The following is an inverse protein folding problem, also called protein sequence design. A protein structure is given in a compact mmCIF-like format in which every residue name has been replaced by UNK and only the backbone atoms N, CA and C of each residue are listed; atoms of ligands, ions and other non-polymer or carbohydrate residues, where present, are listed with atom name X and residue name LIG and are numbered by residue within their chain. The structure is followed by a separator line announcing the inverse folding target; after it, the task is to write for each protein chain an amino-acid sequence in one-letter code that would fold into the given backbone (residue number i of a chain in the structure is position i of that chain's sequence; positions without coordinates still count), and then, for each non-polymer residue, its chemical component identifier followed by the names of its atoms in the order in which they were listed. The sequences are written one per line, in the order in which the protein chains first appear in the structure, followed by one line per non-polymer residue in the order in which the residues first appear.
data_IF_174143508630
#
_entry.id   IF_174143508630
#
_cell.length_a   1.000
_cell.length_b   1.000
_cell.length_c   1.000
_cell.angle_alpha   90.00
_cell.angle_beta   90.00
_cell.angle_gamma   90.00
#
_symmetry.space_group_name_H-M   'P 1'
#
loop_
_entity.id
_entity.type
_entity.pdbx_description
1 polymer ?
#
# COMPACT_ATOMS: atom_id res chain seq x y z
N UNK A 1 11.96 -13.17 -14.27
CA UNK A 1 10.78 -13.90 -13.98
C UNK A 1 10.89 -14.18 -12.58
N UNK A 2 10.07 -13.85 -11.65
CA UNK A 2 9.82 -14.40 -10.39
C UNK A 2 9.83 -15.60 -9.82
N UNK A 3 10.31 -16.23 -9.19
CA UNK A 3 9.65 -17.04 -9.15
C UNK A 3 8.76 -18.04 -8.31
N UNK A 4 8.17 -16.99 -7.84
CA UNK A 4 6.83 -17.32 -7.15
C UNK A 4 5.51 -16.42 -7.64
N UNK A 5 4.51 -17.23 -7.97
CA UNK A 5 3.16 -16.56 -8.08
C UNK A 5 2.61 -15.53 -7.08
N UNK A 6 1.98 -14.18 -7.84
CA UNK A 6 1.63 -13.27 -6.55
C UNK A 6 1.05 -11.92 -7.11
N UNK A 7 0.74 -10.86 -6.33
CA UNK A 7 0.57 -9.68 -5.98
C UNK A 7 1.24 -8.95 -6.07
N UNK A 8 1.86 -7.85 -6.73
CA UNK A 8 2.75 -6.91 -7.17
C UNK A 8 2.39 -5.68 -5.86
N UNK A 9 3.46 -6.15 -4.89
CA UNK A 9 3.17 -4.94 -3.50
C UNK A 9 4.07 -3.77 -3.78
N UNK A 10 4.98 -3.89 -4.25
CA UNK A 10 5.84 -3.16 -4.55
C UNK A 10 6.89 -3.46 -5.91
N UNK A 11 7.67 -2.06 -6.41
CA UNK A 11 8.89 -2.45 -7.48
C UNK A 11 9.06 -1.17 -7.79
N UNK A 12 10.60 -1.27 -7.70
CA UNK A 12 11.21 -0.38 -8.42
C UNK A 12 11.13 0.58 -9.40
N UNK A 13 10.67 2.20 -9.68
CA UNK A 13 10.59 2.90 -10.66
C UNK A 13 11.51 2.27 -12.11
N UNK A 14 11.65 1.79 -13.54
CA UNK A 14 12.41 1.73 -14.30
C UNK A 14 13.40 2.56 -14.60
N UNK A 15 14.72 2.03 -14.76
CA UNK A 15 15.84 2.47 -14.86
C UNK A 15 16.60 3.33 -13.53
N UNK A 16 16.63 2.66 -12.25
CA UNK A 16 16.32 3.30 -11.05
C UNK A 16 17.79 2.28 -11.22
N UNK A 17 19.12 2.67 -10.48
CA UNK A 17 20.68 2.20 -10.62
C UNK A 17 20.34 1.45 -9.26
N UNK A 18 20.90 0.07 -9.37
CA UNK A 18 20.97 -0.96 -8.16
C UNK A 18 22.28 -1.47 -8.26
N UNK A 19 22.77 -2.57 -6.92
CA UNK A 19 23.95 -3.06 -6.92
C UNK A 19 23.07 -4.54 -6.99
N UNK A 20 24.43 -5.78 -7.48
CA UNK A 20 23.47 -7.01 -7.65
C UNK A 20 23.17 -7.32 -6.06
N UNK A 21 22.20 -8.07 -6.15
CA UNK A 21 21.44 -8.46 -4.83
C UNK A 21 20.43 -7.61 -4.72
N UNK A 22 20.25 -6.58 -4.83
CA UNK A 22 19.44 -5.54 -4.47
C UNK A 22 18.00 -5.42 -4.61
N UNK A 23 16.92 -5.63 -3.82
CA UNK A 23 15.13 -5.78 -3.46
C UNK A 23 15.01 -5.01 -4.33
N UNK A 24 14.64 -5.63 -5.58
CA UNK A 24 14.15 -4.07 -6.56
C UNK A 24 12.06 -4.60 -6.92
N UNK A 25 11.80 -5.86 -6.36
CA UNK A 25 10.10 -5.81 -5.96
C UNK A 25 9.80 -6.53 -4.93
N UNK A 26 8.25 -6.87 -4.27
CA UNK A 26 8.13 -7.36 -3.43
C UNK A 26 6.81 -7.53 -4.08
N UNK A 27 6.62 -9.58 -3.95
CA UNK A 27 5.62 -10.07 -4.50
C UNK A 27 4.67 -10.83 -3.32
N UNK A 28 3.59 -10.64 -2.77
CA UNK A 28 2.84 -11.64 -2.09
C UNK A 28 2.14 -12.48 -2.73
N UNK A 29 2.78 -13.91 -2.28
CA UNK A 29 1.99 -15.11 -2.96
C UNK A 29 0.27 -15.57 -2.14
N UNK A 30 -0.48 -14.59 -1.48
CA UNK A 30 -1.40 -14.58 -0.75
C UNK A 30 -2.75 -14.38 -1.26
N UNK A 31 -3.15 -15.25 -1.54
CA UNK A 31 -4.63 -14.58 -2.79
C UNK A 31 -5.68 -13.76 -1.98
N UNK A 32 -5.93 -13.96 -0.62
CA UNK A 32 -6.98 -13.36 -0.02
C UNK A 32 -6.43 -11.61 -0.05
N UNK A 33 -4.97 -11.07 -0.13
CA UNK A 33 -4.42 -9.92 -0.26
C UNK A 33 -4.76 -9.11 -1.83
N UNK A 34 -5.50 -9.77 -2.37
CA UNK A 34 -6.09 -8.85 -3.69
C UNK A 34 -7.53 -7.96 -3.71
N UNK A 35 -8.12 -8.50 -2.48
CA UNK A 35 -9.20 -8.05 -2.57
C UNK A 35 -8.50 -6.38 -2.01
N UNK A 36 -7.30 -6.83 -0.65
CA UNK A 36 -6.79 -5.29 -0.26
C UNK A 36 -6.24 -4.25 -1.45
N UNK A 37 -6.53 -4.73 -2.48
CA UNK A 37 -5.86 -3.80 -4.34
C UNK A 37 -7.60 -2.79 -4.12
N UNK A 38 -8.59 -3.40 -3.65
CA UNK A 38 -10.03 -2.45 -3.96
C UNK A 38 -10.51 -1.82 -2.70
N UNK A 39 -10.11 -1.69 -1.43
CA UNK A 39 -10.52 -2.17 -0.46
C UNK A 39 -9.65 -0.10 0.27
N UNK A 40 -10.07 0.03 0.71
CA UNK A 40 -9.10 1.28 1.92
C UNK A 40 -8.78 0.75 2.83
N UNK A 41 -7.23 1.12 2.96
CA UNK A 41 -6.24 0.86 3.80
C UNK A 41 -7.02 1.09 5.25
N UNK A 42 -6.32 0.69 6.28
CA UNK A 42 -6.86 0.87 7.66
C UNK A 42 -5.83 2.24 8.31
N UNK A 43 -4.73 2.36 7.76
CA UNK A 43 -3.81 3.71 7.80
C UNK A 43 -4.35 4.49 6.99
N UNK A 44 -5.36 4.37 6.09
CA UNK A 44 -6.01 5.97 5.07
C UNK A 44 -7.52 6.23 5.85
N UNK A 45 -8.04 4.97 6.64
CA UNK A 45 -9.40 5.19 7.09
C UNK A 45 -8.98 6.17 8.54
N UNK A 46 -7.55 5.30 9.40
CA UNK A 46 -7.19 6.53 10.47
C UNK A 46 -7.25 7.84 10.24
N UNK A 47 -6.19 7.75 9.08
CA UNK A 47 -6.12 9.75 8.87
C UNK A 47 -7.13 10.12 8.24
N UNK A 48 -8.32 9.42 7.78
CA UNK A 48 -9.68 9.87 7.40
C UNK A 48 -10.34 10.33 8.20
N UNK A 49 -10.73 9.52 9.19
CA UNK A 49 -11.48 9.64 10.50
C UNK A 49 -11.03 10.73 11.44
N UNK A 50 -9.69 10.74 11.85
CA UNK A 50 -9.01 12.02 12.40
C UNK A 50 -9.17 13.13 11.51
N UNK A 51 -9.90 13.95 10.57
CA UNK A 51 -9.78 14.83 9.59
C UNK A 51 -11.32 14.85 10.09
N UNK A 52 -11.81 14.09 10.00
CA UNK A 52 -13.88 14.12 10.20
C UNK A 52 -13.95 14.59 11.68
N UNK A 53 -13.33 13.59 12.85
CA UNK A 53 -13.30 14.22 14.03
C UNK A 53 -12.89 15.62 14.35
N UNK A 54 -11.61 16.29 13.96
CA UNK A 54 -11.95 17.68 13.93
C UNK A 54 -12.89 18.89 13.56
N UNK A 55 -13.12 18.09 11.56
CA UNK A 55 -13.90 19.36 11.34
C UNK A 55 -15.37 19.03 12.20
N UNK A 56 -16.13 18.13 12.72
CA UNK A 56 -17.10 17.50 13.18
C UNK A 56 -17.09 18.48 14.46
N UNK A 57 -15.85 18.64 15.31
CA UNK A 57 -15.48 19.14 16.05
C UNK A 57 -15.40 20.96 15.76
N UNK A 58 -15.13 20.83 14.77
CA UNK A 58 -15.05 22.39 14.45
C UNK A 58 -16.07 23.41 14.15
N UNK A 59 -17.24 22.40 13.78
CA UNK A 59 -18.70 22.96 13.15
C UNK A 59 -19.50 22.64 14.67
N UNK A 60 -19.28 22.35 15.37
CA UNK A 60 -20.37 22.04 16.84
C UNK A 60 -19.88 23.17 17.64
N UNK A 61 -18.33 23.75 17.38
CA UNK A 61 -18.35 24.96 18.44
C UNK A 61 -19.16 26.50 18.02
#
# INVERSE_FOLDING_TARGET
MTRIAGILRGLLRDGYPVTPGFKVADVDPRREELENCFLISDKARCIAGSVLELIAANLWK
#
